data_IF_909332091513
#
_entry.id   IF_909332091513
#
_cell.length_a   1.000
_cell.length_b   1.000
_cell.length_c   1.000
_cell.angle_alpha   90.00
_cell.angle_beta   90.00
_cell.angle_gamma   90.00
#
_symmetry.space_group_name_H-M   'P 1'
#
loop_
_entity.id
_entity.type
_entity.pdbx_description
1 polymer ?
#
# COMPACT_ATOMS: atom_id res chain seq x y z
N UNK A 1 -19.56 -8.18 5.06
CA UNK A 1 -18.32 -8.20 4.41
C UNK A 1 -16.97 -7.51 5.76
N UNK A 2 -15.92 -8.46 5.79
CA UNK A 2 -15.17 -7.59 6.94
C UNK A 2 -13.98 -7.15 6.15
N UNK A 3 -14.35 -5.85 5.68
CA UNK A 3 -12.89 -5.20 5.19
C UNK A 3 -12.18 -4.41 6.14
N UNK A 4 -12.14 -4.50 7.37
CA UNK A 4 -10.83 -5.00 8.40
C UNK A 4 -10.29 -6.08 7.94
N UNK A 5 -11.00 -7.13 8.13
CA UNK A 5 -9.67 -8.13 7.96
C UNK A 5 -9.16 -8.30 6.76
N UNK A 6 -9.74 -7.68 5.77
CA UNK A 6 -9.21 -7.76 4.55
C UNK A 6 -7.59 -6.54 4.23
N UNK A 7 -8.10 -5.78 4.97
CA UNK A 7 -6.88 -4.97 5.29
C UNK A 7 -6.23 -5.76 5.86
N UNK A 8 -6.08 -6.27 7.03
CA UNK A 8 -5.09 -6.58 8.02
C UNK A 8 -4.48 -7.90 6.60
N UNK A 9 -4.93 -8.54 6.27
CA UNK A 9 -4.54 -9.96 5.45
C UNK A 9 -3.24 -9.52 4.37
N UNK A 10 -3.90 -8.14 3.92
CA UNK A 10 -3.31 -7.56 2.91
C UNK A 10 -1.60 -7.18 3.41
N UNK A 11 -1.69 -6.56 4.75
CA UNK A 11 -0.43 -6.07 5.23
C UNK A 11 0.15 -7.30 5.90
N UNK A 12 -0.41 -8.10 6.68
CA UNK A 12 0.00 -9.66 6.89
C UNK A 12 0.91 -10.00 5.71
N UNK A 13 0.79 -10.40 4.31
CA UNK A 13 1.61 -10.47 3.10
C UNK A 13 2.46 -9.72 3.10
N UNK A 14 2.23 -8.47 2.99
CA UNK A 14 3.54 -7.52 2.77
C UNK A 14 4.29 -7.60 3.79
N UNK A 15 4.34 -8.23 5.27
CA UNK A 15 5.14 -8.48 6.21
C UNK A 15 5.81 -9.66 6.03
N UNK A 16 5.77 -10.60 5.23
CA UNK A 16 5.88 -11.97 4.67
C UNK A 16 6.55 -11.86 3.30
N UNK A 17 6.95 -10.55 2.55
CA UNK A 17 7.53 -10.42 1.01
C UNK A 17 6.81 -10.67 0.38
N UNK A 18 4.70 -10.91 0.75
CA UNK A 18 4.58 -10.80 -0.79
C UNK A 18 3.64 -9.65 -1.15
N UNK A 19 4.35 -8.38 -1.48
CA UNK A 19 3.51 -7.16 -1.80
C UNK A 19 2.80 -7.51 -3.47
N UNK A 20 3.48 -7.90 -4.57
CA UNK A 20 3.00 -8.47 -5.77
C UNK A 20 1.28 -9.52 -5.19
N UNK A 21 1.63 -9.85 -4.71
CA UNK A 21 0.44 -11.20 -4.61
C UNK A 21 -0.51 -10.77 -3.81
N UNK A 22 -0.59 -9.60 -2.77
CA UNK A 22 -1.17 -8.85 -2.49
C UNK A 22 -1.72 -8.07 -2.68
N UNK A 23 -1.26 -7.42 -3.54
CA UNK A 23 -1.53 -6.34 -5.18
C UNK A 23 -2.27 -7.16 -5.76
N UNK A 24 -2.39 -8.54 -6.37
CA UNK A 24 -2.84 -8.85 -7.28
C UNK A 24 -4.67 -9.53 -6.59
N UNK A 25 -4.13 -9.85 -5.89
CA UNK A 25 -5.69 -10.34 -5.02
C UNK A 25 -6.87 -9.16 -5.03
N UNK A 26 -6.00 -8.37 -3.90
CA UNK A 26 -6.96 -6.92 -3.13
C UNK A 26 -7.45 -6.04 -4.39
N UNK A 27 -6.67 -5.93 -5.40
CA UNK A 27 -6.40 -4.53 -6.06
C UNK A 27 -7.28 -4.73 -7.58
N UNK A 28 -8.16 -3.78 -6.89
CA UNK A 28 -9.52 -4.02 -8.77
C UNK A 28 -8.50 -3.52 -9.75
N UNK A 29 -9.03 -3.79 -11.29
CA UNK A 29 -8.54 -3.63 -12.40
C UNK A 29 -9.18 -2.08 -12.86
N UNK A 30 -9.53 -1.68 -12.06
CA UNK A 30 -9.69 -0.02 -12.06
C UNK A 30 -9.14 1.17 -10.89
N UNK A 31 -8.61 0.22 -10.47
CA UNK A 31 -8.14 1.31 -8.98
C UNK A 31 -7.20 2.34 -9.37
N UNK A 32 -7.14 3.27 -8.70
CA UNK A 32 -6.62 4.61 -8.83
C UNK A 32 -5.63 4.84 -7.03
N UNK A 33 -4.62 4.56 -7.42
CA UNK A 33 -3.67 5.14 -6.08
C UNK A 33 -2.67 6.67 -6.28
N UNK A 34 -2.66 7.38 -5.62
CA UNK A 34 -3.16 8.85 -5.32
C UNK A 34 -1.74 8.65 -4.45
N UNK A 35 -0.47 9.29 -4.60
CA UNK A 35 0.61 9.64 -3.58
C UNK A 35 0.39 10.72 -2.86
N UNK A 36 1.03 10.98 -1.68
CA UNK A 36 1.14 12.45 -1.03
C UNK A 36 0.51 13.54 -2.05
N UNK A 37 1.92 13.51 -3.01
CA UNK A 37 2.15 14.30 -3.73
C UNK A 37 0.54 14.82 -4.66
N UNK A 38 -0.39 14.57 -5.00
CA UNK A 38 -1.80 14.13 -5.28
C UNK A 38 -1.22 13.40 -6.67
N UNK A 39 -0.15 13.02 -6.88
CA UNK A 39 -0.07 12.28 -8.20
C UNK A 39 -0.91 11.27 -8.24
N UNK A 40 -1.35 10.95 -9.64
CA UNK A 40 -2.18 9.61 -9.66
C UNK A 40 -2.06 8.93 -10.98
N UNK A 41 -2.32 7.65 -10.48
CA UNK A 41 -2.13 6.59 -11.03
C UNK A 41 -3.15 5.48 -11.12
N UNK A 42 -3.71 5.27 -12.49
CA UNK A 42 -5.02 4.76 -12.69
C UNK A 42 -4.60 3.41 -13.40
N UNK A 43 -5.78 2.62 -12.80
CA UNK A 43 -5.80 1.47 -13.46
C UNK A 43 -4.80 0.34 -13.21
N UNK A 44 -4.83 -0.83 -12.93
CA UNK A 44 -4.35 -2.19 -11.85
C UNK A 44 -2.80 -2.29 -12.86
N UNK A 45 -2.69 -2.14 -13.92
CA UNK A 45 -1.71 -2.51 -15.23
C UNK A 45 -0.49 -1.50 -14.55
N UNK A 46 -0.91 -0.24 -14.65
CA UNK A 46 0.14 1.37 -14.56
C UNK A 46 0.69 0.87 -13.18
N UNK A 47 -0.53 0.05 -12.41
CA UNK A 47 -0.12 0.02 -10.80
C UNK A 47 1.07 -0.39 -10.39
N UNK A 48 0.62 -1.74 -11.44
CA UNK A 48 1.64 -3.13 -11.00
C UNK A 48 3.04 -2.83 -11.47
N UNK A 49 3.44 -2.24 -12.56
CA UNK A 49 4.08 -1.67 -13.09
C UNK A 49 4.79 -1.05 -12.48
N UNK A 50 4.04 0.12 -11.38
CA UNK A 50 4.72 0.87 -10.64
C UNK A 50 5.51 0.04 -9.02
N UNK A 51 4.55 -1.09 -8.82
CA UNK A 51 4.87 -1.78 -7.74
C UNK A 51 6.25 -2.78 -7.56
N UNK A 52 6.50 -3.04 -9.23
CA UNK A 52 7.26 -4.07 -9.21
C UNK A 52 8.87 -2.80 -9.52
N UNK A 53 8.84 -1.78 -10.24
CA UNK A 53 9.74 -0.59 -10.01
C UNK A 53 10.35 -0.87 -8.88
N UNK A 54 9.10 -0.08 -7.69
CA UNK A 54 9.85 0.05 -6.61
C UNK A 54 10.38 -1.25 -5.84
N UNK A 55 9.67 -2.24 -5.82
CA UNK A 55 10.04 -3.41 -5.19
C UNK A 55 12.08 -3.64 -6.12
N UNK A 56 11.84 -3.35 -7.13
CA UNK A 56 13.30 -3.44 -7.91
C UNK A 56 14.42 -2.84 -7.55
N UNK A 57 13.77 -1.37 -6.64
CA UNK A 57 15.05 -0.29 -6.15
C UNK A 57 14.63 -0.57 -4.99
N UNK A 58 14.68 -1.68 -4.23
CA UNK A 58 15.23 -2.13 -2.73
C UNK A 58 16.04 -3.25 -2.93
N UNK A 59 17.44 -2.89 -2.37
CA UNK A 59 18.69 -3.42 -2.20
C UNK A 59 18.55 -4.33 -0.97
N UNK A 60 17.96 -3.87 0.01
CA UNK A 60 17.94 -4.59 1.62
C UNK A 60 16.35 -4.08 2.01
N UNK A 61 15.91 -5.40 2.64
CA UNK A 61 14.62 -5.02 3.40
C UNK A 61 15.27 -4.84 5.22
N UNK A 62 14.59 -4.03 6.06
CA UNK A 62 14.95 -4.37 7.49
C UNK A 62 13.78 -4.37 8.23
N UNK A 63 12.97 -3.99 7.89
CA UNK A 63 11.74 -4.32 8.69
C UNK A 63 10.24 -3.41 7.80
N UNK A 64 9.39 -4.28 8.76
CA UNK A 64 7.63 -3.58 8.54
C UNK A 64 7.38 -3.62 9.59
N UNK A 65 6.30 -3.12 10.01
CA UNK A 65 5.09 -2.89 11.04
C UNK A 65 3.89 -1.99 10.64
N UNK A 66 3.34 -2.72 11.41
CA UNK A 66 1.51 -1.98 11.12
C UNK A 66 1.69 -1.12 12.61
N UNK A 67 1.50 -0.12 12.80
CA UNK A 67 0.51 0.95 14.24
C UNK A 67 -0.52 0.65 14.41
N UNK A 68 -1.33 0.57 13.30
CA UNK A 68 -2.52 0.78 13.71
C UNK A 68 -3.58 0.45 11.83
N UNK A 69 -5.08 -0.44 12.65
CA UNK A 69 -5.81 -0.10 11.59
C UNK A 69 -6.96 -0.16 12.21
N UNK A 70 -7.63 0.62 11.18
CA UNK A 70 -9.48 1.20 11.42
C UNK A 70 -10.14 1.05 10.25
N UNK A 71 -11.32 0.51 10.92
CA UNK A 71 -12.33 0.47 9.27
C UNK A 71 -13.63 1.18 9.98
N UNK A 72 -14.07 1.75 8.70
CA UNK A 72 -15.66 2.14 8.49
C UNK A 72 -16.03 0.79 7.83
N UNK A 73 -17.18 -0.08 8.16
CA UNK A 73 -17.33 -0.99 7.19
C UNK A 73 -18.71 -0.64 6.42
N UNK A 74 -19.65 0.69 7.20
CA UNK A 74 -20.79 0.87 6.63
C UNK A 74 -20.07 2.12 4.71
N UNK A 75 -19.07 2.71 5.15
CA UNK A 75 -18.91 3.41 4.00
C UNK A 75 -17.50 3.06 3.38
N UNK A 76 -17.35 1.26 3.86
CA UNK A 76 -16.40 0.48 2.65
C UNK A 76 -15.12 1.42 3.32
N UNK A 77 -14.48 1.55 3.79
CA UNK A 77 -13.41 2.26 4.02
C UNK A 77 -12.71 1.82 5.32
N UNK A 78 -11.26 1.48 4.74
CA UNK A 78 -10.13 1.03 5.98
C UNK A 78 -8.78 2.35 5.46
N UNK A 79 -8.16 2.46 6.59
CA UNK A 79 -6.75 3.15 7.00
C UNK A 79 -6.09 2.32 7.88
N UNK A 80 -4.68 2.45 7.21
CA UNK A 80 -3.85 1.75 7.59
C UNK A 80 -2.42 2.56 8.39
N UNK A 81 -2.19 2.87 9.07
CA UNK A 81 -1.11 3.68 9.38
C UNK A 81 0.11 2.69 9.55
N UNK A 82 1.36 2.70 9.07
CA UNK A 82 2.89 1.39 8.64
C UNK A 82 3.74 2.15 8.15
N UNK A 83 5.03 1.53 8.53
CA UNK A 83 5.83 1.70 8.42
C UNK A 83 7.21 0.98 7.72
N UNK A 84 7.83 0.94 6.97
CA UNK A 84 8.89 0.64 6.40
C UNK A 84 10.21 0.87 6.35
N UNK A 85 11.60 -0.05 6.22
CA UNK A 85 12.69 0.56 6.57
C UNK A 85 13.71 -0.46 5.41
N UNK A 86 14.06 0.34 4.23
CA UNK A 86 15.23 -0.29 3.60
C UNK A 86 15.51 0.39 3.20
N UNK A 87 16.89 -0.49 2.17
CA UNK A 87 18.09 0.46 2.07
C UNK A 87 17.93 -0.25 0.55
N UNK A 88 17.98 1.57 -0.63
CA UNK A 88 17.83 1.52 -2.10
C UNK A 88 19.02 1.27 -2.46
N UNK A 89 18.84 0.88 -3.78
CA UNK A 89 20.02 0.44 -4.42
C UNK A 89 21.04 1.54 -4.26
N UNK A 90 21.13 2.79 -4.77
CA UNK A 90 21.04 3.96 -3.97
C UNK A 90 22.19 4.24 -3.37
N UNK A 91 22.38 3.37 -1.86
CA UNK A 91 22.59 3.03 -0.90
C UNK A 91 21.92 3.99 0.14
N UNK A 92 21.19 4.36 -0.07
CA UNK A 92 20.13 5.10 1.26
C UNK A 92 19.08 4.34 1.74
N UNK A 93 19.52 4.29 3.06
CA UNK A 93 19.03 3.62 4.20
C UNK A 93 17.30 4.53 4.44
N UNK A 94 16.18 4.46 4.61
CA UNK A 94 15.23 5.18 4.86
C UNK A 94 13.95 4.23 5.43
N UNK A 95 13.36 5.33 6.43
CA UNK A 95 12.27 4.92 7.08
C UNK A 95 10.82 5.53 6.54
N UNK A 96 10.14 4.45 5.97
CA UNK A 96 8.96 5.07 5.51
C UNK A 96 7.85 5.24 5.93
N UNK A 97 6.88 6.04 6.57
CA UNK A 97 6.12 5.95 7.58
C UNK A 97 4.94 6.48 6.72
N UNK A 98 3.84 5.67 7.12
CA UNK A 98 2.47 6.54 5.95
C UNK A 98 1.31 6.27 6.79
N UNK A 99 0.07 6.66 5.91
CA UNK A 99 -1.37 6.33 6.33
C UNK A 99 -2.27 6.24 4.58
N UNK A 100 -2.53 4.55 4.33
CA UNK A 100 -3.13 4.68 3.97
C UNK A 100 -4.62 4.46 3.47
N UNK A 101 -4.89 5.17 2.71
CA UNK A 101 -6.71 5.55 2.87
C UNK A 101 -7.12 4.23 1.96
N UNK A 102 -8.28 3.30 1.83
CA UNK A 102 -8.80 2.56 0.74
C UNK A 102 -10.45 2.45 0.74
N UNK A 103 -10.19 2.79 -0.45
CA UNK A 103 -12.13 2.84 -0.52
C UNK A 103 -11.87 1.26 -1.44
N UNK A 104 -13.47 0.57 -0.73
CA UNK A 104 -13.39 -0.76 -1.25
C UNK A 104 -14.82 -0.92 -2.40
N UNK A 105 -14.86 -2.04 -3.34
CA UNK A 105 -15.39 -1.77 -4.16
C UNK A 105 -16.03 -3.48 -4.20
N UNK A 106 -16.69 -4.03 -3.79
CA UNK A 106 -17.22 -5.63 -3.43
C UNK A 106 -15.91 -6.24 -2.68
N UNK A 107 -15.38 -7.04 -2.77
CA UNK A 107 -14.06 -7.33 -2.24
C UNK A 107 -12.25 -6.91 -2.67
N UNK A 108 -12.27 -5.56 -3.24
CA UNK A 108 -11.20 -5.40 -4.02
C UNK A 108 -11.04 -3.58 -3.85
N UNK A 109 -10.02 -3.05 -3.46
CA UNK A 109 -9.87 -1.77 -3.18
C UNK A 109 -10.19 -1.53 -4.81
N UNK A 110 -10.58 -0.43 -4.65
CA UNK A 110 -11.10 0.48 -6.01
C UNK A 110 -9.78 2.08 -6.06
N UNK A 111 -9.83 2.41 -4.74
CA UNK A 111 -9.00 4.01 -4.45
C UNK A 111 -8.31 3.76 -3.79
N UNK A 112 -7.23 3.66 -3.66
CA UNK A 112 -6.28 4.44 -2.38
C UNK A 112 -5.43 5.38 -2.20
N UNK A 113 -5.32 6.03 -1.15
CA UNK A 113 -4.51 7.51 -1.04
C UNK A 113 -3.73 7.45 -0.35
N UNK A 114 -1.87 7.70 -0.48
CA UNK A 114 -1.33 7.64 0.79
C UNK A 114 -1.08 8.72 1.26
N UNK A 115 -0.81 9.21 2.72
CA UNK A 115 -0.06 10.57 3.31
C UNK A 115 1.11 9.89 4.08
N UNK A 116 2.13 11.09 3.58
CA UNK A 116 3.78 10.87 4.28
C UNK A 116 4.14 12.09 3.71
N UNK A 117 5.30 11.97 4.52
CA UNK A 117 5.89 13.24 4.03
C UNK A 117 6.51 13.14 2.52
N UNK A 118 6.08 13.82 2.03
CA UNK A 118 6.58 13.76 0.21
C UNK A 118 7.76 14.61 0.09
N UNK A 119 9.04 14.53 1.07
CA UNK A 119 10.04 15.09 0.62
C UNK A 119 10.47 16.21 1.11
N UNK A 120 9.59 17.11 2.35
CA UNK A 120 10.19 18.83 2.34
C UNK A 120 10.43 18.44 3.68
#
# INVERSE_FOLDING_TARGET
MNYYQKAKDIYDMLGQGKMLEAFEKFYHQDVVMVEATGDERKGKDVNREFEKSFIGMIKEFHGFGVNSITSNEAEKVTMVESWMEVTFNDGNRVKMEQVAVQHWLNDQIIHERFYYNAGK
#
